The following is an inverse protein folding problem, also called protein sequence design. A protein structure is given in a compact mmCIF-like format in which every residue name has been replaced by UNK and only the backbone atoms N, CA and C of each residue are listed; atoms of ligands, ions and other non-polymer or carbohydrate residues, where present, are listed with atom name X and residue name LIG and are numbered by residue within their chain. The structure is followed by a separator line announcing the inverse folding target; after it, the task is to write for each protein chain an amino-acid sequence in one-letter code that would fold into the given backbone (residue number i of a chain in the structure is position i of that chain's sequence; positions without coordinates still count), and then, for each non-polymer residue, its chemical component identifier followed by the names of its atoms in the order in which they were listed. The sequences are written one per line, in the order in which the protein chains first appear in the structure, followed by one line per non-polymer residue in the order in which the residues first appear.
data_IF_526006704287
#
_entry.id   IF_526006704287
#
_cell.length_a   1.000
_cell.length_b   1.000
_cell.length_c   1.000
_cell.angle_alpha   90.00
_cell.angle_beta   90.00
_cell.angle_gamma   90.00
#
_symmetry.space_group_name_H-M   'P 1'
#
loop_
_entity.id
_entity.type
_entity.pdbx_description
1 polymer ?
#
# COMPACT_ATOMS: atom_id res chain seq x y z
N UNK A 1 34.25 -46.32 3.60
CA UNK A 1 34.27 -44.33 4.17
C UNK A 1 34.34 -43.58 3.20
N UNK A 2 34.18 -43.98 1.41
CA UNK A 2 34.21 -43.59 0.71
C UNK A 2 32.34 -43.09 0.13
N UNK A 3 31.18 -43.99 0.84
CA UNK A 3 29.74 -43.76 0.87
C UNK A 3 29.01 -42.95 1.53
N UNK A 4 30.15 -42.84 2.39
CA UNK A 4 29.21 -42.09 3.87
C UNK A 4 29.76 -40.90 3.91
N UNK A 5 31.33 -40.63 3.46
CA UNK A 5 31.31 -39.20 2.80
C UNK A 5 30.32 -38.84 2.12
N UNK A 6 30.01 -40.03 0.88
CA UNK A 6 29.18 -38.99 -0.49
C UNK A 6 27.98 -38.80 0.37
N UNK A 7 27.40 -39.78 0.97
CA UNK A 7 26.38 -39.28 1.87
C UNK A 7 26.11 -38.13 2.26
N UNK A 8 27.10 -37.94 3.11
CA UNK A 8 27.02 -36.53 4.30
C UNK A 8 27.26 -35.32 2.97
N UNK A 9 27.81 -35.25 2.38
CA UNK A 9 27.93 -34.21 1.14
C UNK A 9 26.20 -34.45 0.46
N UNK A 10 25.94 -35.23 0.22
CA UNK A 10 24.69 -35.04 -0.47
C UNK A 10 23.55 -34.66 0.81
N UNK A 11 23.56 -34.76 1.76
CA UNK A 11 22.80 -34.69 3.11
C UNK A 11 23.13 -32.90 3.18
N UNK A 12 23.95 -32.72 3.37
CA UNK A 12 24.85 -30.63 3.50
C UNK A 12 24.19 -30.39 2.31
N UNK A 13 24.83 -30.62 0.87
CA UNK A 13 24.23 -30.05 -0.43
C UNK A 13 22.67 -29.74 -0.28
N UNK A 14 22.10 -30.80 0.40
CA UNK A 14 20.35 -30.64 0.03
C UNK A 14 19.79 -29.73 0.87
N UNK A 15 20.36 -29.98 2.14
CA UNK A 15 19.84 -28.86 3.26
C UNK A 15 20.08 -27.56 2.69
N UNK A 16 21.33 -26.95 2.20
CA UNK A 16 22.00 -26.02 1.86
C UNK A 16 20.67 -25.68 0.94
N UNK A 17 20.27 -26.33 -0.14
CA UNK A 17 19.63 -25.84 -1.18
C UNK A 17 18.37 -25.71 -0.49
N UNK A 18 17.61 -26.56 0.09
CA UNK A 18 16.38 -26.52 1.02
C UNK A 18 16.22 -25.02 1.31
N UNK A 19 17.26 -24.54 2.73
CA UNK A 19 17.12 -23.40 3.41
C UNK A 19 17.59 -22.29 2.06
N UNK A 20 18.21 -22.40 1.20
CA UNK A 20 18.29 -21.46 0.27
C UNK A 20 17.10 -21.17 -1.04
N UNK A 21 15.62 -22.39 -0.78
CA UNK A 21 15.06 -21.81 -1.92
C UNK A 21 13.36 -21.58 -0.84
N UNK A 22 13.67 -21.77 0.65
CA UNK A 22 13.01 -21.28 1.16
C UNK A 22 12.96 -19.78 1.63
N UNK A 23 13.84 -19.06 1.81
CA UNK A 23 14.55 -17.57 2.07
C UNK A 23 13.98 -16.82 0.62
N UNK A 24 13.38 -17.52 -0.16
CA UNK A 24 13.16 -16.58 -1.32
C UNK A 24 11.49 -16.27 -1.76
N UNK A 25 10.61 -17.30 -0.83
CA UNK A 25 9.12 -17.25 -0.77
C UNK A 25 9.18 -15.64 -0.22
N UNK A 26 7.77 -15.24 -0.92
CA UNK A 26 7.64 -13.68 -0.65
C UNK A 26 7.02 -14.06 0.51
N UNK A 27 6.97 -12.71 1.30
CA UNK A 27 6.25 -12.93 2.55
C UNK A 27 4.78 -12.50 2.52
N UNK A 28 4.09 -13.23 3.33
CA UNK A 28 2.46 -13.11 3.29
C UNK A 28 1.90 -12.37 4.33
N UNK A 29 1.06 -11.41 4.03
CA UNK A 29 -0.04 -10.56 5.40
C UNK A 29 -1.16 -11.10 5.29
N UNK A 30 -1.97 -10.99 5.91
CA UNK A 30 -3.26 -10.86 6.45
C UNK A 30 -3.97 -9.92 6.06
N UNK A 31 -4.84 -9.35 5.50
CA UNK A 31 -5.34 -8.61 4.28
C UNK A 31 -7.15 -8.51 4.59
N UNK A 32 -7.57 -9.06 5.19
CA UNK A 32 -8.91 -9.29 5.98
C UNK A 32 -9.20 -7.92 6.89
N UNK A 33 -10.94 -7.71 6.89
CA UNK A 33 -11.24 -6.33 7.38
C UNK A 33 -10.63 -6.46 8.81
N UNK A 34 -9.82 -5.61 9.18
CA UNK A 34 -9.52 -5.03 10.64
C UNK A 34 -8.64 -5.94 10.92
N UNK A 35 -7.62 -6.04 9.93
CA UNK A 35 -6.11 -6.73 10.37
C UNK A 35 -5.33 -5.60 9.86
N UNK A 36 -3.94 -5.82 10.88
CA UNK A 36 -2.81 -5.05 10.80
C UNK A 36 -1.69 -5.61 10.06
N UNK A 37 -1.27 -4.80 8.88
CA UNK A 37 -0.35 -5.80 8.05
C UNK A 37 0.93 -4.69 7.36
N UNK A 38 1.74 -4.88 7.10
CA UNK A 38 3.16 -4.12 6.61
C UNK A 38 2.99 -4.16 4.82
N UNK A 39 3.74 -3.10 4.63
CA UNK A 39 3.65 -2.91 2.98
C UNK A 39 5.14 -2.39 2.97
N UNK A 40 6.16 -3.06 2.29
CA UNK A 40 7.14 -2.70 2.24
C UNK A 40 6.96 -2.43 0.12
N UNK A 41 7.06 -1.03 0.43
CA UNK A 41 6.60 -0.14 -0.62
C UNK A 41 7.27 -0.36 -2.39
N UNK A 42 6.95 -1.08 -3.33
CA UNK A 42 7.55 -1.45 -4.92
C UNK A 42 7.32 -0.10 -5.68
N UNK A 43 5.82 0.07 -5.97
CA UNK A 43 5.68 1.30 -6.25
C UNK A 43 4.02 2.02 -5.96
N UNK A 44 3.76 3.61 -6.40
CA UNK A 44 2.55 3.92 -6.83
C UNK A 44 2.14 4.40 -7.58
N UNK A 45 1.11 4.22 -8.37
CA UNK A 45 0.31 3.97 -9.52
C UNK A 45 0.10 5.64 -9.83
N UNK A 46 -0.66 6.30 -8.66
CA UNK A 46 -1.27 7.32 -9.05
C UNK A 46 -1.43 8.37 -7.32
N UNK A 47 -2.25 9.00 -7.35
CA UNK A 47 -2.42 10.05 -6.06
C UNK A 47 -3.48 9.73 -4.65
N UNK A 48 -3.87 8.41 -5.01
CA UNK A 48 -4.44 7.45 -3.89
C UNK A 48 -4.44 5.82 -4.05
N UNK A 49 -3.44 5.13 -5.19
CA UNK A 49 -3.44 3.89 -5.47
C UNK A 49 -3.66 3.69 -6.40
N UNK A 50 -3.21 2.21 -7.07
CA UNK A 50 -2.52 1.27 -5.83
C UNK A 50 -1.05 1.61 -5.41
N UNK A 51 -1.12 1.45 -4.45
CA UNK A 51 0.40 1.17 -3.85
C UNK A 51 0.73 -0.12 -3.73
N UNK A 52 1.68 -0.87 -4.52
CA UNK A 52 2.02 -2.25 -4.46
C UNK A 52 3.07 -2.29 -3.33
N UNK A 53 3.06 -3.27 -3.07
CA UNK A 53 3.86 -4.10 -1.44
C UNK A 53 4.55 -5.49 -2.37
N UNK A 54 5.60 -5.70 -1.44
CA UNK A 54 6.21 -6.72 -1.94
C UNK A 54 5.99 -8.33 -1.52
N UNK A 55 4.83 -8.08 -0.23
CA UNK A 55 4.17 -8.77 0.51
C UNK A 55 2.87 -9.38 -0.39
N UNK A 56 2.94 -10.97 -0.19
CA UNK A 56 1.36 -11.25 -0.74
C UNK A 56 0.48 -11.34 0.08
N UNK A 57 -0.88 -12.09 -0.11
CA UNK A 57 -1.93 -11.71 0.67
C UNK A 57 -1.99 -13.67 0.91
N UNK A 58 -2.59 -14.13 1.84
CA UNK A 58 -2.92 -15.47 2.18
C UNK A 58 -3.23 -15.71 1.33
N UNK A 59 -3.44 -16.22 0.24
CA UNK A 59 -3.62 -16.61 -1.46
C UNK A 59 -2.98 -16.35 -1.75
N UNK A 60 -1.63 -15.74 -1.63
CA UNK A 60 -0.47 -15.79 -2.86
C UNK A 60 -0.72 -14.57 -3.68
N UNK A 61 -1.70 -13.91 -3.80
CA UNK A 61 -1.87 -12.66 -4.74
C UNK A 61 -1.38 -11.77 -4.41
N UNK A 62 -0.77 -10.79 -5.23
CA UNK A 62 -0.31 -9.36 -4.78
C UNK A 62 -0.80 -8.62 -3.85
N UNK A 63 -0.28 -8.23 -2.99
CA UNK A 63 -0.85 -6.54 -2.39
C UNK A 63 -1.16 -5.52 -2.80
N UNK A 64 -1.77 -5.00 -3.18
CA UNK A 64 -2.08 -3.64 -3.84
C UNK A 64 -3.03 -2.67 -2.98
N UNK A 65 -2.50 -1.80 -2.30
CA UNK A 65 -3.53 -0.82 -1.55
C UNK A 65 -3.88 0.37 -2.45
N UNK A 66 -5.06 0.51 -2.21
CA UNK A 66 -5.97 1.37 -2.32
C UNK A 66 -6.31 2.11 -0.86
N UNK A 67 -5.43 3.68 -0.79
CA UNK A 67 -6.33 4.55 0.58
C UNK A 67 -7.41 4.60 0.62
N UNK A 68 -8.15 4.29 1.43
CA UNK A 68 -9.04 4.82 2.09
C UNK A 68 -9.40 6.31 2.66
N UNK A 69 -10.57 6.63 1.90
CA UNK A 69 -11.02 7.46 2.57
C UNK A 69 -11.04 9.14 1.69
N UNK A 70 -10.04 8.86 0.42
CA UNK A 70 -9.50 10.05 -0.23
C UNK A 70 -9.70 9.56 -1.92
N UNK A 71 -9.83 10.40 -2.87
CA UNK A 71 -10.30 10.57 -4.54
C UNK A 71 -8.63 11.79 -4.93
N UNK A 72 -8.18 10.96 -5.47
CA UNK A 72 -6.97 11.71 -6.33
C UNK A 72 -7.31 12.11 -7.72
N UNK A 73 -6.44 12.95 -8.30
CA UNK A 73 -6.87 12.62 -10.32
C UNK A 73 -6.43 11.72 -10.16
N UNK A 74 -6.67 11.04 -11.31
CA UNK A 74 -6.15 9.90 -12.65
C UNK A 74 -4.81 10.35 -13.19
N UNK A 75 -4.02 9.66 -13.56
CA UNK A 75 -2.79 10.03 -14.09
C UNK A 75 -2.93 10.57 -15.65
N UNK A 76 -4.32 10.47 -15.86
CA UNK A 76 -4.52 11.21 -17.21
C UNK A 76 -5.03 12.85 -17.00
N UNK A 77 -5.58 13.34 -15.59
CA UNK A 77 -5.95 14.21 -15.07
C UNK A 77 -7.54 14.15 -14.58
N UNK A 78 -7.80 12.90 -15.34
CA UNK A 78 -9.61 13.13 -14.94
C UNK A 78 -9.74 12.57 -13.83
N UNK A 79 -10.91 12.84 -13.32
CA UNK A 79 -11.36 12.17 -12.03
C UNK A 79 -12.38 11.19 -12.19
N UNK A 80 -12.38 10.39 -11.32
CA UNK A 80 -13.80 9.12 -11.20
C UNK A 80 -15.01 9.72 -10.83
N UNK A 81 -14.99 10.87 -9.75
CA UNK A 81 -16.14 11.61 -9.31
C UNK A 81 -15.96 13.08 -9.48
N UNK A 82 -16.72 13.51 -10.36
CA UNK A 82 -16.64 15.36 -11.19
C UNK A 82 -16.37 16.43 -9.44
N UNK A 83 -17.69 15.64 -8.81
CA UNK A 83 -17.21 16.51 -7.59
C UNK A 83 -16.30 16.41 -6.32
N UNK A 84 -15.58 15.42 -6.40
CA UNK A 84 -13.99 14.80 -5.86
C UNK A 84 -12.74 15.37 -6.19
N UNK A 85 -13.08 16.42 -7.52
CA UNK A 85 -11.69 16.62 -8.07
C UNK A 85 -10.92 17.68 -7.63
N UNK A 86 -9.89 17.18 -6.77
CA UNK A 86 -9.06 17.86 -6.60
C UNK A 86 -7.96 18.91 -7.65
N UNK A 87 -7.75 20.26 -6.84
CA UNK A 87 -7.02 21.12 -8.17
C UNK A 87 -5.44 20.35 -8.46
N UNK A 88 -5.15 19.49 -7.65
CA UNK A 88 -3.81 19.41 -7.71
C UNK A 88 -3.73 18.32 -9.45
N UNK A 89 -2.85 18.35 -10.35
CA UNK A 89 -2.56 17.08 -10.79
C UNK A 89 -2.52 15.80 -10.57
N UNK A 90 -2.49 14.89 -11.60
CA UNK A 90 -2.11 13.28 -11.20
C UNK A 90 -1.46 13.05 -10.87
N UNK A 91 0.20 13.63 -11.36
CA UNK A 91 0.72 13.21 -11.92
C UNK A 91 1.65 14.15 -10.32
N UNK A 92 1.40 15.18 -10.02
CA UNK A 92 1.87 15.73 -8.30
C UNK A 92 1.27 14.88 -7.35
N UNK A 93 0.01 14.78 -7.68
CA UNK A 93 -0.81 13.96 -6.68
C UNK A 93 0.24 12.27 -5.97
N UNK A 94 0.31 11.84 -7.32
CA UNK A 94 1.60 10.46 -7.64
C UNK A 94 2.27 10.71 -6.59
N UNK A 95 3.29 11.92 -7.36
CA UNK A 95 4.47 12.10 -6.40
C UNK A 95 4.68 12.70 -5.17
N UNK A 96 3.54 13.19 -4.58
CA UNK A 96 3.56 13.45 -2.86
C UNK A 96 3.27 12.12 -2.63
N UNK A 97 2.34 11.27 -2.99
CA UNK A 97 2.51 9.71 -2.13
C UNK A 97 3.62 9.09 -2.42
N UNK A 98 4.29 9.00 -3.63
CA UNK A 98 5.62 7.89 -3.37
C UNK A 98 6.60 8.70 -2.63
N UNK A 99 6.37 9.75 -2.09
CA UNK A 99 7.01 10.67 -1.05
C UNK A 99 7.05 10.00 0.09
N UNK A 100 5.63 10.30 0.70
CA UNK A 100 4.94 10.19 1.28
C UNK A 100 5.11 8.38 1.68
N UNK A 101 4.91 7.52 1.19
CA UNK A 101 4.95 6.01 1.21
C UNK A 101 6.17 5.83 1.15
N UNK A 102 7.37 6.19 0.58
CA UNK A 102 8.68 5.84 0.49
C UNK A 102 9.07 4.64 1.80
N UNK A 103 9.52 3.58 1.46
CA UNK A 103 9.59 2.98 2.52
C UNK A 103 8.84 1.38 3.39
N UNK A 104 8.81 1.65 4.23
CA UNK A 104 7.79 0.79 5.08
C UNK A 104 6.74 1.45 5.18
N UNK A 105 5.64 0.62 5.04
CA UNK A 105 4.34 1.31 5.73
C UNK A 105 3.80 0.23 7.02
N UNK A 106 2.87 1.08 7.87
CA UNK A 106 1.62 0.26 8.66
C UNK A 106 0.61 0.53 8.35
N UNK A 107 0.06 -0.30 7.88
CA UNK A 107 -1.41 -0.54 7.26
C UNK A 107 -2.87 -1.33 7.91
N UNK A 108 -3.93 -0.53 8.19
CA UNK A 108 -4.92 -0.96 8.95
C UNK A 108 -5.71 -1.83 7.80
N UNK A 109 -6.68 -2.88 6.94
CA UNK A 109 -7.40 -2.86 5.99
C UNK A 109 -8.56 -3.14 6.48
N UNK A 110 -9.40 -2.53 5.67
CA UNK A 110 -11.02 -3.01 5.85
C UNK A 110 -11.46 -3.25 5.03
N UNK A 111 -10.84 -4.27 4.33
CA UNK A 111 -11.30 -5.24 3.70
C UNK A 111 -11.03 -4.78 1.52
N UNK A 112 -11.27 -5.58 0.66
CA UNK A 112 -11.18 -6.15 -0.58
C UNK A 112 -12.03 -4.86 -1.04
N UNK A 113 -11.85 -4.15 -2.46
CA UNK A 113 -12.10 -3.19 -2.82
C UNK A 113 -11.97 -3.30 -4.53
N UNK A 114 -12.67 -3.01 -5.31
CA UNK A 114 -12.51 -3.22 -6.87
C UNK A 114 -11.45 -3.60 -7.24
N UNK A 115 -11.32 -4.47 -8.47
CA UNK A 115 -10.15 -4.90 -8.89
C UNK A 115 -8.91 -5.88 -8.07
N UNK A 116 -9.68 -6.38 -7.14
CA UNK A 116 -9.12 -6.96 -6.05
C UNK A 116 -7.49 -5.93 -5.14
N UNK A 117 -7.97 -4.88 -4.88
CA UNK A 117 -7.19 -4.01 -3.84
C UNK A 117 -7.41 -4.09 -2.59
N UNK A 118 -7.20 -4.14 -1.37
CA UNK A 118 -6.89 -3.61 -0.22
C UNK A 118 -7.55 -2.30 -0.33
N UNK A 119 -8.77 -1.99 0.48
CA UNK A 119 -8.67 -0.26 1.04
C UNK A 119 -8.40 -0.45 2.21
N UNK A 120 -7.64 0.37 2.24
CA UNK A 120 -6.45 0.13 3.77
C UNK A 120 -6.17 1.95 4.12
N UNK A 121 -5.99 2.24 6.13
CA UNK A 121 -5.54 3.25 6.19
C UNK A 121 -3.65 2.42 6.25
N UNK A 122 -2.90 3.52 5.82
CA UNK A 122 -1.44 3.65 6.37
C UNK A 122 -0.93 4.24 6.72
N UNK A 123 0.30 3.81 7.26
CA UNK A 123 1.08 5.07 8.23
C UNK A 123 2.44 5.00 7.65
N UNK A 124 3.68 5.92 7.48
CA UNK A 124 4.95 5.53 7.38
C UNK A 124 5.43 5.79 8.69
N UNK A 125 6.95 5.19 8.43
CA UNK A 125 7.52 4.70 9.59
C UNK A 125 7.79 6.39 10.50
N UNK A 126 7.33 7.29 10.27
CA UNK A 126 7.81 8.30 11.24
C UNK A 126 5.88 8.85 11.30
N UNK A 127 5.24 7.66 11.46
CA UNK A 127 3.54 7.75 12.15
C UNK A 127 2.86 8.92 11.11
N UNK A 128 3.40 9.36 9.93
CA UNK A 128 2.35 10.32 9.40
C UNK A 128 1.13 9.14 8.63
N UNK A 129 -0.05 10.02 8.62
CA UNK A 129 -1.19 9.01 7.79
C UNK A 129 -1.07 9.73 6.44
N UNK A 130 -1.49 8.83 5.81
CA UNK A 130 -0.87 8.74 4.00
C UNK A 130 -1.90 9.51 3.75
N UNK A 131 -3.28 8.47 3.77
CA UNK A 131 -4.53 9.43 3.47
C UNK A 131 -4.90 11.05 4.40
N UNK A 132 -4.61 11.36 5.54
CA UNK A 132 -4.49 12.54 5.95
C UNK A 132 -3.69 13.82 5.17
N UNK A 133 -2.06 13.28 5.11
CA UNK A 133 -0.99 14.14 4.76
C UNK A 133 -1.29 14.15 3.01
N UNK A 134 -2.09 13.73 2.18
CA UNK A 134 -2.78 13.85 0.88
C UNK A 134 -3.56 14.97 0.68
N UNK A 135 -4.52 14.76 1.78
CA UNK A 135 -6.36 16.09 2.11
C UNK A 135 -5.27 17.37 2.66
N UNK A 136 -4.05 17.71 3.14
CA UNK A 136 -3.60 18.62 3.70
C UNK A 136 -2.72 19.12 2.94
N UNK A 137 -2.47 18.31 1.97
CA UNK A 137 -1.26 19.15 1.02
C UNK A 137 -2.21 19.60 -0.02
N UNK A 138 -3.61 19.20 0.05
CA UNK A 138 -4.25 19.58 -1.25
C UNK A 138 -4.05 18.67 -2.64
N UNK A 139 -3.66 17.37 -2.29
CA UNK A 139 -3.10 16.27 -3.95
C UNK A 139 -4.49 15.42 -3.46
N UNK A 140 -5.91 15.23 -2.79
CA UNK A 140 -6.63 14.41 -2.97
C UNK A 140 -7.49 15.38 -2.26
N UNK A 141 -8.84 15.18 -2.62
CA UNK A 141 -9.98 15.12 -2.24
C UNK A 141 -10.90 14.19 -1.30
N UNK A 142 -11.99 14.65 0.17
CA UNK A 142 -12.13 13.33 1.15
C UNK A 142 -13.28 13.16 0.20
N UNK A 143 -13.11 11.70 0.36
CA UNK A 143 -14.57 10.75 -0.33
C UNK A 143 -15.35 10.20 0.95
N UNK A 144 -16.23 10.99 1.08
CA UNK A 144 -17.05 10.80 2.68
C UNK A 144 -17.27 9.44 2.52
N UNK A 145 -17.88 8.59 1.11
CA UNK A 145 -18.88 7.66 1.23
C UNK A 145 -17.59 6.54 1.97
N UNK A 146 -16.55 6.47 1.78
CA UNK A 146 -15.03 5.90 2.36
C UNK A 146 -14.49 6.10 3.22
N UNK A 147 -15.02 7.70 3.83
CA UNK A 147 -14.87 7.76 5.11
C UNK A 147 -16.33 7.92 6.37
N UNK A 148 -16.78 6.93 6.72
CA UNK A 148 -18.25 6.75 7.26
C UNK A 148 -17.91 7.73 8.54
N UNK A 149 -16.75 7.10 9.34
CA UNK A 149 -16.46 7.82 10.57
C UNK A 149 -16.19 8.68 10.95
N UNK A 150 -15.96 9.61 9.90
CA UNK A 150 -15.88 11.51 9.70
C UNK A 150 -13.95 11.30 9.92
N UNK A 151 -13.13 10.61 10.17
CA UNK A 151 -11.34 10.07 10.61
C UNK A 151 -10.86 11.43 9.77
N UNK A 152 -11.46 11.92 8.59
CA UNK A 152 -10.61 12.57 7.70
C UNK A 152 -11.23 14.37 7.89
N UNK A 153 -12.12 14.32 8.57
CA UNK A 153 -12.89 15.83 8.79
C UNK A 153 -11.47 16.51 9.06
N UNK A 154 -10.76 16.45 9.95
CA UNK A 154 -9.65 17.40 10.81
C UNK A 154 -8.27 17.25 9.45
N UNK A 155 -8.55 17.01 8.59
CA UNK A 155 -7.26 16.58 7.17
C UNK A 155 -7.77 17.73 6.54
N UNK A 156 -9.07 18.05 6.09
CA UNK A 156 -9.18 18.76 5.17
C UNK A 156 -8.42 20.19 4.91
N UNK A 157 -7.58 20.35 3.39
CA UNK A 157 -6.73 21.92 3.44
C UNK A 157 -7.76 23.33 4.01
N UNK A 158 -6.74 24.15 4.41
CA UNK A 158 -7.38 25.08 4.57
C UNK A 158 -7.39 25.71 3.16
N UNK A 159 -8.99 26.22 3.35
CA UNK A 159 -9.31 27.14 2.27
C UNK A 159 -8.83 28.19 2.06
N UNK A 160 -7.63 28.45 1.08
CA UNK A 160 -7.40 29.80 1.11
C UNK A 160 -8.08 30.67 0.31
N UNK A 161 -9.45 31.63 1.35
CA UNK A 161 -9.97 32.75 0.59
C UNK A 161 -9.20 33.53 -0.49
N UNK A 162 -9.79 33.51 -1.33
CA UNK A 162 -8.89 34.10 -2.52
C UNK A 162 -9.62 35.58 -2.82
#
# INVERSE_FOLDING_TARGET
MGAVIAAIIIGAVAFILFNVVRDMAPVRVDTAAGERFRCSVLSVFDGDGPIACSEVDQDGQPVLIRLRGIEAREMDDTCHQFDLCPDASGQAAKAELSRLAAGRLECVSYGPTSFGRVGALCRNGRGVDLSCAMLKSGMAARWAQYDPEGRLLGCQPKKIIR
#
